data_IF_652035149220
#
_entry.id   IF_652035149220
#
_cell.length_a   1.000
_cell.length_b   1.000
_cell.length_c   1.000
_cell.angle_alpha   90.00
_cell.angle_beta   90.00
_cell.angle_gamma   90.00
#
_symmetry.space_group_name_H-M   'P 1'
#
loop_
_entity.id
_entity.type
_entity.pdbx_description
1 polymer ?
#
# COMPACT_ATOMS: atom_id res chain seq x y z
N UNK A 1 -1.35 -12.74 -24.45
CA UNK A 1 -0.37 -12.07 -24.26
C UNK A 1 -0.31 -11.56 -22.76
N UNK A 2 0.72 -12.08 -22.47
CA UNK A 2 0.91 -11.63 -20.48
C UNK A 2 2.13 -10.45 -20.34
N UNK A 3 2.19 -9.70 -20.25
CA UNK A 3 3.39 -8.76 -20.34
C UNK A 3 4.11 -9.18 -18.77
N UNK A 4 5.35 -9.73 -19.34
CA UNK A 4 6.62 -9.17 -17.97
C UNK A 4 6.31 -7.68 -17.38
N UNK A 5 5.86 -8.36 -15.86
CA UNK A 5 5.50 -7.36 -14.90
C UNK A 5 6.88 -6.07 -14.58
N UNK A 6 6.78 -5.37 -15.78
CA UNK A 6 7.80 -4.01 -15.92
C UNK A 6 7.45 -2.84 -15.08
N UNK A 7 7.62 -1.94 -14.29
CA UNK A 7 7.11 -0.58 -13.98
C UNK A 7 6.05 0.09 -14.43
N UNK A 8 4.72 -0.11 -14.26
CA UNK A 8 3.83 0.72 -14.94
C UNK A 8 4.34 2.42 -15.56
N UNK A 9 4.49 2.48 -16.61
CA UNK A 9 4.54 3.81 -17.26
C UNK A 9 3.92 5.14 -16.71
N UNK A 10 4.17 6.30 -16.81
CA UNK A 10 3.23 7.25 -15.89
C UNK A 10 1.82 7.23 -17.03
N UNK A 11 1.88 6.81 -18.22
CA UNK A 11 0.20 7.07 -19.20
C UNK A 11 -0.38 5.75 -18.36
N UNK A 12 0.15 4.77 -18.27
CA UNK A 12 -0.54 3.36 -17.99
C UNK A 12 -1.21 3.81 -16.43
N UNK A 13 -0.57 4.19 -15.40
CA UNK A 13 -0.91 4.61 -14.24
C UNK A 13 -1.89 5.54 -14.62
N UNK A 14 -1.79 6.66 -15.26
CA UNK A 14 -2.85 7.30 -15.22
C UNK A 14 -4.25 6.96 -15.83
N UNK A 15 -4.00 6.04 -17.04
CA UNK A 15 -5.48 5.30 -17.91
C UNK A 15 -6.09 4.54 -16.85
N UNK A 16 -5.24 3.66 -16.06
CA UNK A 16 -5.95 2.77 -14.59
C UNK A 16 -6.21 3.88 -13.77
N UNK A 17 -5.95 5.16 -13.57
CA UNK A 17 -6.79 5.95 -12.32
C UNK A 17 -8.20 6.43 -13.05
N UNK A 18 -8.00 6.88 -14.12
CA UNK A 18 -9.54 7.25 -14.94
C UNK A 18 -10.42 6.47 -15.41
N UNK A 19 -10.06 5.15 -15.40
CA UNK A 19 -11.12 4.16 -15.82
C UNK A 19 -11.46 3.67 -14.35
N UNK A 20 -10.57 3.89 -13.45
CA UNK A 20 -11.43 3.58 -11.51
C UNK A 20 -12.10 4.88 -11.42
N UNK A 21 -12.14 6.03 -11.71
CA UNK A 21 -12.62 7.06 -11.35
C UNK A 21 -14.29 7.06 -12.19
N UNK A 22 -14.04 6.39 -13.09
CA UNK A 22 -15.21 6.30 -13.88
C UNK A 22 -16.28 5.00 -13.79
N UNK A 23 -15.12 3.88 -12.66
CA UNK A 23 -16.68 3.09 -12.00
C UNK A 23 -17.05 3.63 -10.62
N UNK A 24 -15.86 4.17 -10.10
CA UNK A 24 -16.08 4.91 -8.69
C UNK A 24 -17.92 5.79 -9.00
N UNK A 25 -17.52 6.82 -10.27
CA UNK A 25 -19.38 7.69 -10.43
C UNK A 25 -20.26 6.72 -10.32
N UNK A 26 -20.07 5.44 -10.65
CA UNK A 26 -21.79 4.70 -10.95
C UNK A 26 -22.03 4.45 -9.49
N UNK A 27 -21.01 4.78 -8.04
CA UNK A 27 -21.56 3.90 -6.99
C UNK A 27 -22.77 5.21 -6.56
N UNK A 28 -24.15 4.69 -6.15
CA UNK A 28 -25.23 5.47 -5.61
C UNK A 28 -24.82 6.09 -4.06
N UNK A 29 -24.30 5.30 -3.54
CA UNK A 29 -24.13 5.82 -2.34
C UNK A 29 -22.87 6.55 -2.29
N UNK A 30 -23.30 8.45 -1.62
CA UNK A 30 -22.55 8.99 -1.51
C UNK A 30 -20.96 9.20 -0.98
N UNK A 31 -20.96 8.56 0.03
CA UNK A 31 -19.85 8.51 1.24
C UNK A 31 -19.34 7.37 1.10
N UNK A 32 -19.47 6.14 0.25
CA UNK A 32 -18.74 5.00 -0.28
C UNK A 32 -17.94 6.28 -1.66
N UNK A 33 -18.97 6.26 -2.60
CA UNK A 33 -18.14 7.35 -4.18
C UNK A 33 -17.30 8.17 -3.39
N UNK A 34 -17.46 9.16 -2.36
CA UNK A 34 -16.24 10.17 -2.43
C UNK A 34 -15.26 9.60 -1.34
N UNK A 35 -15.58 8.84 -0.40
CA UNK A 35 -14.41 8.06 0.08
C UNK A 35 -13.81 7.11 -0.65
N UNK A 36 -13.59 6.45 -1.89
CA UNK A 36 -13.18 5.61 -2.98
C UNK A 36 -12.40 6.67 -3.53
N UNK A 37 -13.74 7.84 -3.87
CA UNK A 37 -12.67 8.55 -5.10
C UNK A 37 -11.06 9.76 -4.57
N UNK A 38 -11.55 9.60 -2.88
CA UNK A 38 -10.38 10.11 -1.88
C UNK A 38 -9.35 9.36 -2.22
N UNK A 39 -9.32 7.94 -1.64
CA UNK A 39 -8.73 7.17 -1.44
C UNK A 39 -8.12 6.67 -2.44
N UNK A 40 -8.69 6.86 -3.48
CA UNK A 40 -7.63 6.64 -4.58
C UNK A 40 -7.14 7.37 -5.52
N UNK A 41 -7.17 8.66 -5.21
CA UNK A 41 -6.48 9.96 -5.51
C UNK A 41 -5.18 9.97 -4.73
N UNK A 42 -5.11 9.26 -3.18
CA UNK A 42 -4.41 9.10 -2.24
C UNK A 42 -3.38 7.86 -2.44
N UNK A 43 -3.97 7.00 -3.17
CA UNK A 43 -3.31 6.25 -3.42
C UNK A 43 -2.54 6.03 -4.65
N UNK A 44 -2.81 6.50 -5.54
CA UNK A 44 -2.11 6.99 -6.88
C UNK A 44 -1.08 8.10 -7.23
N UNK A 45 -1.52 8.89 -5.86
CA UNK A 45 -0.52 9.73 -5.80
C UNK A 45 1.11 9.25 -4.67
N UNK A 46 1.56 8.33 -5.90
CA UNK A 46 2.62 7.79 -5.32
C UNK A 46 4.10 8.51 -4.24
N UNK A 47 4.01 9.90 -4.32
CA UNK A 47 4.72 10.16 -3.52
C UNK A 47 4.26 10.42 -1.96
N UNK A 48 3.17 10.68 -2.00
CA UNK A 48 2.31 10.41 -0.42
C UNK A 48 2.98 9.36 0.16
N UNK A 49 2.50 8.55 -0.43
CA UNK A 49 2.78 7.32 0.23
C UNK A 49 4.35 6.35 0.25
N UNK A 50 4.90 7.27 -0.64
CA UNK A 50 6.48 6.96 -0.33
C UNK A 50 6.86 7.77 0.86
N UNK A 51 6.65 8.73 0.94
CA UNK A 51 6.83 9.88 2.31
C UNK A 51 6.35 9.08 3.58
N UNK A 52 4.91 8.47 4.11
CA UNK A 52 4.18 7.66 5.33
C UNK A 52 5.44 6.44 4.67
N UNK A 53 5.45 5.65 3.92
CA UNK A 53 6.48 4.72 4.34
C UNK A 53 8.02 4.96 4.64
N UNK A 54 8.31 5.91 4.63
CA UNK A 54 9.60 6.08 4.72
C UNK A 54 9.34 7.08 6.19
N UNK A 55 8.77 7.87 6.80
CA UNK A 55 8.27 8.12 8.18
C UNK A 55 7.91 6.69 8.84
N UNK A 56 7.35 5.80 8.38
CA UNK A 56 6.87 4.99 9.03
C UNK A 56 8.33 3.15 9.79
N UNK A 57 9.56 3.84 8.33
CA UNK A 57 10.29 2.99 8.81
C UNK A 57 11.39 3.76 9.85
N UNK A 58 11.57 4.84 9.99
CA UNK A 58 12.02 5.46 11.00
C UNK A 58 11.68 5.33 12.14
N UNK A 59 10.48 5.67 12.38
CA UNK A 59 9.29 4.85 13.47
C UNK A 59 9.73 3.55 14.43
N UNK A 60 9.89 2.92 13.05
CA UNK A 60 10.02 1.13 13.46
C UNK A 60 11.62 1.02 13.47
N UNK A 61 12.43 1.85 13.46
CA UNK A 61 14.01 1.55 13.33
C UNK A 61 13.95 1.82 15.08
N UNK A 62 13.38 2.99 15.37
CA UNK A 62 13.50 3.80 16.64
C UNK A 62 12.96 2.65 18.27
N UNK A 63 11.32 2.05 17.18
CA UNK A 63 11.20 1.25 18.51
C UNK A 63 11.64 0.02 18.47
N UNK A 64 12.27 -0.87 17.30
CA UNK A 64 12.75 -1.93 17.11
C UNK A 64 13.22 -2.73 18.56
N UNK A 65 12.90 -3.71 19.06
CA UNK A 65 13.61 -4.15 20.23
C UNK A 65 14.66 -4.82 19.93
N UNK A 66 15.97 -4.47 20.62
CA UNK A 66 17.38 -4.82 20.52
C UNK A 66 17.84 -6.45 19.88
N UNK A 67 16.62 -6.90 20.94
CA UNK A 67 16.82 -8.06 21.85
C UNK A 67 15.48 -8.95 21.05
N UNK A 68 15.76 -10.07 21.21
CA UNK A 68 14.49 -10.83 20.57
C UNK A 68 13.67 -11.21 22.03
N UNK A 69 12.50 -11.10 21.40
CA UNK A 69 11.57 -11.75 22.57
C UNK A 69 11.55 -13.14 23.21
N UNK A 70 11.27 -13.36 24.48
CA UNK A 70 11.14 -14.40 24.81
C UNK A 70 10.14 -15.77 24.01
N UNK A 71 9.24 -15.03 23.68
CA UNK A 71 8.18 -15.73 23.06
C UNK A 71 8.50 -15.80 21.83
N UNK A 72 9.79 -15.49 21.08
CA UNK A 72 10.48 -15.72 19.39
C UNK A 72 11.38 -16.37 19.79
N UNK A 73 12.06 -16.52 20.52
CA UNK A 73 13.21 -17.42 21.39
C UNK A 73 12.40 -18.98 21.60
N UNK A 74 11.33 -18.88 22.19
CA UNK A 74 10.41 -19.96 21.95
C UNK A 74 9.80 -20.67 21.32
N UNK A 75 9.35 -19.91 19.89
CA UNK A 75 8.63 -20.57 19.05
C UNK A 75 9.07 -21.78 18.55
N UNK A 76 8.55 -22.76 18.67
CA UNK A 76 8.91 -23.95 18.06
C UNK A 76 9.16 -24.08 16.88
N UNK A 77 8.22 -23.61 16.10
CA UNK A 77 7.73 -23.69 14.62
C UNK A 77 8.89 -22.65 13.61
N UNK A 78 9.90 -21.93 14.52
CA UNK A 78 11.57 -21.63 13.82
C UNK A 78 12.38 -22.32 14.19
N UNK A 79 12.58 -22.78 14.90
CA UNK A 79 13.51 -23.80 15.28
C UNK A 79 13.61 -25.47 14.59
N UNK A 80 12.49 -25.97 13.91
CA UNK A 80 12.23 -27.21 13.40
C UNK A 80 13.86 -26.62 12.23
N UNK A 81 14.66 -27.17 11.82
CA UNK A 81 15.44 -27.43 10.48
C UNK A 81 14.76 -28.97 10.10
#
# INVERSE_FOLDING_TARGET
MSAAAGVPSRAEVLTMFRSFLRVVRKFTDYNIREYTKRRAVDAFHGKAQLEVAKRQAVIYSLYAPKLKSVMEVQNPIKHRN
#
